data_IF_538834549987
#
_entry.id   IF_538834549987
#
_cell.length_a   1.000
_cell.length_b   1.000
_cell.length_c   1.000
_cell.angle_alpha   90.00
_cell.angle_beta   90.00
_cell.angle_gamma   90.00
#
_symmetry.space_group_name_H-M   'P 1'
#
loop_
_entity.id
_entity.type
_entity.pdbx_description
1 polymer ?
#
# COMPACT_ATOMS: atom_id res chain seq x y z
N UNK A 1 -6.68 16.13 -7.70
CA UNK A 1 -5.19 15.32 -6.53
C UNK A 1 -6.19 14.32 -5.85
N UNK A 2 -7.08 14.43 -5.25
CA UNK A 2 -7.81 13.09 -4.55
C UNK A 2 -8.01 11.83 -4.96
N UNK A 3 -8.75 12.48 -5.97
CA UNK A 3 -9.50 11.01 -7.11
C UNK A 3 -8.47 10.59 -7.87
N UNK A 4 -7.76 11.35 -8.55
CA UNK A 4 -6.67 10.57 -9.96
C UNK A 4 -6.00 9.59 -8.62
N UNK A 5 -5.39 10.20 -7.51
CA UNK A 5 -4.33 9.22 -6.31
C UNK A 5 -5.18 7.71 -6.03
N UNK A 6 -6.58 8.31 -5.73
CA UNK A 6 -7.41 6.91 -5.56
C UNK A 6 -7.17 6.39 -6.61
N UNK A 7 -7.64 6.63 -7.80
CA UNK A 7 -7.64 5.55 -8.83
C UNK A 7 -6.77 5.24 -9.27
N UNK A 8 -5.41 5.68 -9.05
CA UNK A 8 -3.77 4.70 -8.81
C UNK A 8 -3.75 4.04 -8.45
N UNK A 9 -3.57 4.27 -7.00
CA UNK A 9 -4.00 3.39 -6.04
C UNK A 9 -4.91 2.02 -6.10
N UNK A 10 -6.12 2.32 -6.80
CA UNK A 10 -6.83 1.21 -7.06
C UNK A 10 -6.42 0.59 -8.41
N UNK A 11 -5.82 0.86 -9.06
CA UNK A 11 -5.25 -0.04 -10.17
C UNK A 11 -3.91 -0.59 -9.59
N UNK A 12 -3.02 -0.06 -9.26
CA UNK A 12 -1.45 -1.26 -8.54
C UNK A 12 -2.44 -2.06 -7.14
N UNK A 13 -2.98 -1.81 -6.73
CA UNK A 13 -3.61 -2.97 -5.57
C UNK A 13 -4.28 -3.95 -6.65
N UNK A 14 -5.01 -3.50 -7.72
CA UNK A 14 -5.76 -4.58 -8.26
C UNK A 14 -4.76 -5.50 -8.96
N UNK A 15 -3.64 -4.87 -9.58
CA UNK A 15 -2.66 -5.80 -10.27
C UNK A 15 -1.80 -6.46 -9.15
N UNK A 16 -1.47 -5.81 -7.89
CA UNK A 16 -0.90 -6.62 -6.67
C UNK A 16 -1.48 -7.69 -6.52
N UNK A 17 -2.83 -7.87 -6.55
CA UNK A 17 -3.70 -9.10 -6.60
C UNK A 17 -3.21 -10.19 -7.50
N UNK A 18 -3.22 -9.73 -8.80
CA UNK A 18 -2.75 -10.51 -10.15
C UNK A 18 -1.90 -11.26 -9.78
N UNK A 19 -0.62 -10.00 -9.68
CA UNK A 19 0.69 -10.68 -9.55
C UNK A 19 0.38 -11.99 -7.90
N UNK A 20 -0.14 -11.48 -7.34
CA UNK A 20 0.35 -12.26 -6.13
C UNK A 20 -0.51 -13.98 -6.02
N UNK A 21 -0.97 -14.16 -7.04
CA UNK A 21 -1.55 -15.83 -7.30
C UNK A 21 -1.00 -16.10 -8.20
N UNK A 22 0.05 -14.96 -9.41
CA UNK A 22 1.43 -15.55 -10.07
C UNK A 22 2.10 -16.23 -9.19
N UNK A 23 2.75 -15.48 -8.04
CA UNK A 23 3.87 -15.27 -7.25
C UNK A 23 3.40 -16.78 -6.42
N UNK A 24 2.38 -17.03 -6.09
CA UNK A 24 2.12 -18.44 -5.28
C UNK A 24 2.27 -19.45 -6.09
N UNK A 25 2.41 -19.43 -7.11
CA UNK A 25 2.46 -20.35 -8.34
C UNK A 25 4.07 -20.90 -8.48
N UNK A 26 4.76 -19.48 -9.10
CA UNK A 26 6.01 -19.94 -9.92
C UNK A 26 6.92 -19.37 -9.03
N UNK A 27 6.87 -18.43 -7.77
CA UNK A 27 7.89 -17.42 -7.03
C UNK A 27 8.15 -15.90 -7.58
N UNK A 28 8.66 -15.14 -6.43
CA UNK A 28 8.84 -13.73 -7.45
C UNK A 28 9.94 -13.59 -7.88
N UNK A 29 11.12 -14.23 -8.19
CA UNK A 29 11.80 -14.42 -9.30
C UNK A 29 11.45 -14.36 -10.38
N UNK A 30 10.72 -15.09 -10.72
CA UNK A 30 9.91 -15.10 -12.67
C UNK A 30 9.21 -13.91 -12.77
N UNK A 31 9.14 -12.86 -11.70
CA UNK A 31 8.61 -11.84 -12.40
C UNK A 31 9.42 -10.57 -13.07
N UNK A 32 8.48 -9.70 -14.03
CA UNK A 32 9.72 -9.02 -14.55
C UNK A 32 10.07 -7.83 -13.84
N UNK A 33 11.29 -7.10 -14.51
CA UNK A 33 11.93 -6.25 -13.49
C UNK A 33 10.90 -5.14 -12.94
N UNK A 34 9.70 -4.61 -14.20
CA UNK A 34 8.59 -3.56 -13.91
C UNK A 34 7.83 -4.38 -13.06
N UNK A 35 7.29 -5.52 -12.79
CA UNK A 35 6.01 -5.73 -12.14
C UNK A 35 6.48 -6.37 -11.23
N UNK A 36 7.97 -6.58 -10.47
CA UNK A 36 8.57 -6.50 -9.53
C UNK A 36 8.65 -4.92 -8.58
N UNK A 37 8.86 -4.27 -9.60
CA UNK A 37 8.41 -3.03 -8.80
C UNK A 37 7.70 -2.48 -8.52
N UNK A 38 6.40 -2.95 -9.92
CA UNK A 38 4.82 -2.17 -9.24
C UNK A 38 4.59 -3.24 -8.07
N UNK A 39 4.85 -4.57 -8.24
CA UNK A 39 4.58 -5.39 -6.46
C UNK A 39 5.04 -4.56 -5.52
N UNK A 40 6.24 -4.02 -5.85
CA UNK A 40 7.02 -3.57 -4.29
C UNK A 40 6.25 -1.96 -4.05
N UNK A 41 6.00 -1.14 -5.30
CA UNK A 41 5.08 -0.12 -4.56
C UNK A 41 3.84 -0.31 -3.81
N UNK A 42 3.38 -1.81 -4.83
CA UNK A 42 1.80 -2.65 -3.89
C UNK A 42 2.43 -2.30 -2.22
N UNK A 43 2.99 -3.32 -2.08
CA UNK A 43 3.56 -3.77 -0.49
C UNK A 43 3.67 -2.40 -0.06
N UNK A 44 4.41 -1.45 -0.20
CA UNK A 44 4.28 -0.29 0.54
C UNK A 44 3.20 0.70 0.62
N UNK A 45 2.14 0.52 -0.19
CA UNK A 45 0.72 1.19 -0.05
C UNK A 45 0.05 0.32 0.98
N UNK A 46 0.06 -0.99 0.70
CA UNK A 46 -0.66 -1.50 2.12
C UNK A 46 -0.04 -1.40 3.58
N UNK A 47 1.62 -1.21 3.32
CA UNK A 47 1.83 -0.96 4.96
C UNK A 47 1.42 0.18 4.77
N UNK A 48 1.64 0.94 4.30
CA UNK A 48 1.44 2.71 4.51
C UNK A 48 -0.31 2.84 4.75
N UNK A 49 -1.13 2.04 4.37
CA UNK A 49 -2.73 2.04 4.84
C UNK A 49 -2.72 1.42 6.29
N UNK A 50 -1.93 0.56 6.89
CA UNK A 50 -1.73 0.44 8.44
C UNK A 50 -1.73 1.28 9.25
N UNK A 51 -2.74 1.78 10.27
CA UNK A 51 -2.78 2.59 11.14
C UNK A 51 -2.99 2.09 12.60
N UNK A 52 -2.07 2.72 13.86
CA UNK A 52 -2.35 2.43 15.37
C UNK A 52 -3.93 3.04 15.57
N UNK A 53 -4.87 2.29 16.31
CA UNK A 53 -6.35 2.86 16.09
C UNK A 53 -6.49 3.47 17.71
N UNK A 54 -6.88 4.60 18.50
CA UNK A 54 -6.81 5.02 19.46
C UNK A 54 -7.28 3.86 20.57
N UNK A 55 -8.34 3.36 20.04
CA UNK A 55 -9.15 1.96 20.69
C UNK A 55 -8.62 0.83 21.03
N UNK A 56 -7.78 0.55 20.37
CA UNK A 56 -6.43 -0.47 20.60
C UNK A 56 -5.51 -0.43 21.56
N UNK A 57 -5.16 0.87 21.87
CA UNK A 57 -4.28 1.31 22.88
C UNK A 57 -3.73 0.56 23.85
N UNK A 58 -5.08 0.16 24.39
CA UNK A 58 -4.84 -0.73 25.54
C UNK A 58 -5.08 -1.79 25.62
N UNK A 59 -4.64 -2.30 24.62
CA UNK A 59 -4.47 -4.19 23.93
C UNK A 59 -2.84 -4.26 23.51
N UNK A 60 -2.31 -3.37 22.50
CA UNK A 60 -1.42 -3.29 22.05
C UNK A 60 -0.39 -2.56 22.51
N UNK A 61 -0.72 -1.48 23.48
CA UNK A 61 0.62 -0.84 24.09
C UNK A 61 0.83 0.36 23.46
N UNK A 62 1.05 0.64 21.75
CA UNK A 62 1.11 1.09 20.99
C UNK A 62 0.23 2.19 20.80
N UNK A 63 0.10 3.61 21.00
CA UNK A 63 -0.81 5.15 21.27
C UNK A 63 -0.92 5.25 19.27
N UNK A 64 -2.63 5.20 19.90
CA UNK A 64 -3.23 5.71 18.21
C UNK A 64 -2.50 6.82 17.83
N UNK A 65 -2.82 7.03 16.35
CA UNK A 65 -2.48 8.03 15.81
C UNK A 65 -3.19 8.47 14.61
N UNK A 66 -3.31 9.81 14.41
CA UNK A 66 -4.35 10.28 13.52
C UNK A 66 -3.37 11.34 12.52
N UNK A 67 -4.53 10.90 11.24
CA UNK A 67 -3.62 11.59 9.99
C UNK A 67 -4.99 12.59 9.58
N UNK A 68 -4.67 13.65 9.05
CA UNK A 68 -5.06 14.50 8.38
C UNK A 68 -5.37 14.25 6.36
N UNK A 69 -6.37 14.37 5.51
CA UNK A 69 -6.28 14.30 4.59
C UNK A 69 -5.24 14.98 3.74
N UNK A 70 -4.69 15.89 4.33
CA UNK A 70 -3.82 15.99 3.15
C UNK A 70 -1.90 15.54 3.66
N UNK A 71 -1.91 15.06 4.47
CA UNK A 71 -1.04 14.03 4.97
C UNK A 71 -0.76 12.72 4.40
N UNK A 72 -2.14 12.30 4.71
CA UNK A 72 -2.30 11.18 3.58
C UNK A 72 -1.92 10.88 2.06
N UNK A 73 -2.81 12.38 1.41
CA UNK A 73 -2.44 12.70 -0.03
C UNK A 73 -0.90 12.67 -0.30
N UNK A 74 -0.10 13.50 0.84
CA UNK A 74 0.93 13.83 0.32
C UNK A 74 1.82 12.18 0.51
N UNK A 75 1.65 11.54 1.57
CA UNK A 75 2.57 10.04 1.97
C UNK A 75 1.95 9.17 0.59
N UNK A 76 0.96 9.26 -0.09
CA UNK A 76 0.62 7.99 -1.44
C UNK A 76 1.51 8.61 -2.32
N UNK A 77 1.47 9.96 -2.75
CA UNK A 77 2.12 10.62 -3.52
C UNK A 77 3.62 10.37 -3.65
N UNK A 78 4.05 10.27 -2.34
CA UNK A 78 5.71 10.03 -2.76
C UNK A 78 6.18 8.53 -2.44
N UNK A 79 4.77 8.22 -2.32
CA UNK A 79 4.78 6.03 -2.47
C UNK A 79 5.04 6.12 -4.08
N UNK A 80 3.72 6.62 -4.94
CA UNK A 80 3.87 6.25 -6.26
C UNK A 80 4.46 7.52 -7.17
N UNK A 81 5.44 8.34 -6.65
CA UNK A 81 6.43 8.82 -7.41
C UNK A 81 7.66 7.47 -7.14
#
# INVERSE_FOLDING_TARGET
RHYMLSVRVQSILQKYEQLKGIIAIIGESELSPADRAEYAKAKKLIQYFTQHMFVTEKLIGIKGEYFTRDETLKGIEEILV
#
